data_IF_340771783786
#
_entry.id   IF_340771783786
#
_cell.length_a   1.000
_cell.length_b   1.000
_cell.length_c   1.000
_cell.angle_alpha   90.00
_cell.angle_beta   90.00
_cell.angle_gamma   90.00
#
_symmetry.space_group_name_H-M   'P 1'
#
loop_
_entity.id
_entity.type
_entity.pdbx_description
1 polymer ?
#
# COMPACT_ATOMS: atom_id res chain seq x y z
N UNK A 1 15.14 15.08 -5.56
CA UNK A 1 14.06 15.48 -4.46
C UNK A 1 13.72 14.04 -3.95
N UNK A 2 13.09 14.18 -2.81
CA UNK A 2 12.31 13.17 -2.15
C UNK A 2 10.79 13.18 -2.59
N UNK A 3 10.65 12.03 -3.31
CA UNK A 3 9.08 11.90 -3.63
C UNK A 3 8.18 12.15 -2.32
N UNK A 4 7.35 12.66 -2.82
CA UNK A 4 6.51 13.60 -1.35
C UNK A 4 4.79 13.08 -2.05
N UNK A 5 4.50 12.89 -3.21
CA UNK A 5 3.64 12.51 -3.74
C UNK A 5 3.43 10.96 -4.19
N UNK A 6 2.34 10.36 -4.19
CA UNK A 6 2.27 8.99 -5.29
C UNK A 6 2.47 9.09 -6.93
N UNK A 7 2.21 10.46 -7.38
CA UNK A 7 2.82 10.62 -8.88
C UNK A 7 4.21 10.42 -9.29
N UNK A 8 4.95 11.38 -7.76
CA UNK A 8 6.21 11.51 -7.76
C UNK A 8 6.90 10.57 -7.68
N UNK A 9 6.85 9.83 -6.63
CA UNK A 9 6.97 8.02 -6.49
C UNK A 9 7.15 7.18 -7.99
N UNK A 10 5.80 7.05 -8.61
CA UNK A 10 5.82 6.71 -9.87
C UNK A 10 6.57 7.16 -10.69
N UNK A 11 6.90 8.19 -10.93
CA UNK A 11 7.33 8.69 -11.76
C UNK A 11 9.22 8.17 -11.77
N UNK A 12 9.51 8.46 -10.44
CA UNK A 12 11.01 8.16 -10.22
C UNK A 12 10.39 6.75 -10.32
N UNK A 13 9.97 5.77 -9.98
CA UNK A 13 10.27 4.45 -9.92
C UNK A 13 10.01 3.99 -11.66
N UNK A 14 9.02 4.64 -12.66
CA UNK A 14 9.36 4.54 -13.92
C UNK A 14 10.61 4.55 -14.53
N UNK A 15 11.45 5.92 -14.32
CA UNK A 15 12.53 6.85 -14.62
C UNK A 15 13.64 5.67 -14.13
N UNK A 16 13.53 4.98 -13.39
CA UNK A 16 14.23 3.60 -12.70
C UNK A 16 14.62 2.27 -13.45
N UNK A 17 13.25 2.38 -14.68
CA UNK A 17 12.55 1.15 -14.44
C UNK A 17 12.31 -0.02 -14.28
N UNK A 18 11.36 0.57 -13.16
CA UNK A 18 11.02 -0.20 -12.37
C UNK A 18 9.14 -0.93 -13.09
N UNK A 19 8.62 -1.39 -12.06
CA UNK A 19 7.41 -1.88 -12.41
C UNK A 19 6.31 -0.85 -12.86
N UNK A 20 5.32 -0.75 -13.88
CA UNK A 20 4.12 0.36 -13.81
C UNK A 20 3.60 -0.07 -12.40
N UNK A 21 2.59 0.89 -11.88
CA UNK A 21 1.86 1.40 -11.17
C UNK A 21 0.70 2.07 -11.41
N UNK A 22 -0.66 0.78 -10.96
CA UNK A 22 -2.02 2.07 -11.03
C UNK A 22 -2.63 2.60 -10.23
N UNK A 23 -3.03 3.74 -10.77
CA UNK A 23 -4.16 4.10 -9.58
C UNK A 23 -5.66 4.35 -10.19
N UNK A 24 -6.95 4.46 -9.73
CA UNK A 24 -7.95 4.36 -10.31
C UNK A 24 -8.08 5.56 -10.21
N UNK A 25 -8.06 6.57 -10.97
CA UNK A 25 -7.61 8.40 -11.10
C UNK A 25 -8.82 9.06 -10.10
N UNK A 26 -9.72 8.57 -10.19
CA UNK A 26 -10.91 9.65 -10.48
C UNK A 26 -11.15 10.22 -9.05
N UNK A 27 -10.64 9.81 -7.91
CA UNK A 27 -10.83 9.96 -6.37
C UNK A 27 -9.56 10.54 -5.46
N UNK A 28 -8.03 10.38 -6.18
CA UNK A 28 -7.16 10.08 -5.12
C UNK A 28 -6.21 11.37 -5.17
N UNK A 29 -6.62 12.29 -6.09
CA UNK A 29 -6.01 13.54 -5.98
C UNK A 29 -6.23 14.69 -4.95
N UNK A 30 -7.15 14.17 -4.49
CA UNK A 30 -7.52 14.92 -2.86
C UNK A 30 -7.71 14.17 -1.42
N UNK A 31 -7.03 13.21 -1.42
CA UNK A 31 -7.17 11.95 -0.40
C UNK A 31 -6.29 11.48 0.16
N UNK A 32 -5.10 11.81 -0.76
CA UNK A 32 -3.39 11.84 -0.34
C UNK A 32 -3.06 13.19 -0.18
N UNK A 33 -3.09 13.28 0.95
CA UNK A 33 -1.70 14.80 0.88
C UNK A 33 -0.26 14.23 0.90
N UNK A 34 0.52 15.27 0.20
CA UNK A 34 2.38 15.50 0.15
C UNK A 34 2.47 15.06 1.77
N UNK A 35 3.61 13.78 1.36
CA UNK A 35 4.42 14.12 2.63
C UNK A 35 5.00 15.51 2.79
N UNK A 36 4.79 16.01 4.16
CA UNK A 36 5.42 16.85 4.60
C UNK A 36 7.01 16.82 5.15
N UNK A 37 7.45 16.04 5.49
CA UNK A 37 8.42 15.70 6.43
C UNK A 37 9.03 14.37 6.05
N UNK A 38 10.36 14.40 5.52
CA UNK A 38 11.24 13.15 5.95
C UNK A 38 11.12 12.21 6.88
N UNK A 39 11.29 11.01 6.95
CA UNK A 39 10.90 10.22 8.10
C UNK A 39 11.64 8.59 7.78
N UNK A 40 12.13 7.82 9.18
CA UNK A 40 12.26 6.58 8.95
C UNK A 40 11.06 5.90 9.15
N UNK A 41 11.31 4.94 8.48
CA UNK A 41 9.97 3.81 9.30
C UNK A 41 10.26 2.61 8.79
N UNK A 42 9.56 1.80 9.31
CA UNK A 42 9.38 0.35 9.07
C UNK A 42 8.14 -0.22 9.30
N UNK A 43 8.54 -1.15 7.82
CA UNK A 43 7.06 -2.39 7.75
C UNK A 43 7.38 -3.61 8.03
N UNK A 44 6.15 -4.22 8.52
CA UNK A 44 6.37 -5.91 8.65
C UNK A 44 6.45 -6.18 6.99
N UNK A 45 7.28 -7.66 7.15
CA UNK A 45 7.42 -8.18 5.33
C UNK A 45 6.04 -9.04 5.27
N UNK A 46 4.98 -9.28 5.96
CA UNK A 46 3.58 -9.22 5.34
C UNK A 46 2.48 -8.82 6.58
N UNK A 47 1.73 -8.82 6.09
CA UNK A 47 0.06 -8.52 6.76
C UNK A 47 0.46 -9.23 8.27
N UNK A 48 -0.22 -8.25 9.47
CA UNK A 48 -0.32 -9.04 10.69
C UNK A 48 -0.93 -10.52 10.61
N UNK A 49 -0.43 -12.02 11.48
CA UNK A 49 -1.43 -12.94 11.82
C UNK A 49 -2.65 -12.48 12.02
N UNK A 50 -3.75 -12.95 11.83
CA UNK A 50 -5.10 -12.71 12.11
C UNK A 50 -5.75 -11.64 11.41
N UNK A 51 -5.35 -11.08 10.68
CA UNK A 51 -5.88 -9.85 9.86
C UNK A 51 -6.85 -9.91 9.06
N UNK A 52 -6.64 -10.38 7.93
CA UNK A 52 -7.36 -11.03 6.76
C UNK A 52 -8.98 -11.13 6.88
N UNK A 53 -9.70 -10.91 6.12
CA UNK A 53 -11.17 -10.84 6.29
C UNK A 53 -11.52 -10.11 7.45
N UNK A 54 -10.67 -8.61 8.25
CA UNK A 54 -11.48 -8.14 8.89
C UNK A 54 -11.72 -6.87 8.84
N UNK A 55 -12.97 -6.26 9.15
CA UNK A 55 -13.33 -4.88 9.08
C UNK A 55 -12.09 -3.92 9.92
N UNK A 56 -12.04 -2.49 8.87
CA UNK A 56 -11.19 -1.73 9.17
C UNK A 56 -10.94 -1.77 10.60
N UNK A 57 -12.28 -1.15 11.34
CA UNK A 57 -11.81 -1.07 13.34
C UNK A 57 -11.40 -2.32 13.92
N UNK A 58 -11.59 -3.60 13.20
CA UNK A 58 -10.68 -4.54 13.70
C UNK A 58 -8.80 -4.44 13.42
N UNK A 59 -8.77 -3.42 12.13
CA UNK A 59 -7.09 -3.68 11.96
C UNK A 59 -6.54 -2.67 12.66
N UNK A 60 -7.05 -1.26 13.31
CA UNK A 60 -7.04 -0.28 14.35
C UNK A 60 -6.66 -0.57 15.57
N UNK A 61 -7.86 -1.56 15.78
CA UNK A 61 -7.63 -2.33 17.27
C UNK A 61 -6.01 -3.48 16.94
N UNK A 62 -5.79 -4.21 15.91
CA UNK A 62 -4.84 -5.06 15.39
C UNK A 62 -3.62 -4.52 16.08
N UNK A 63 -3.27 -3.49 15.03
CA UNK A 63 -2.34 -2.65 14.87
C UNK A 63 -1.89 -2.12 16.00
N UNK A 64 -2.81 -1.12 16.82
CA UNK A 64 -2.51 -0.74 18.13
C UNK A 64 -1.97 -1.40 19.00
N UNK A 65 -2.70 -2.66 19.14
CA UNK A 65 -2.34 -3.79 20.30
C UNK A 65 -1.25 -4.24 20.35
N UNK A 66 -0.36 -4.03 19.19
CA UNK A 66 0.82 -4.17 18.83
C UNK A 66 2.15 -3.59 18.86
N UNK A 67 1.79 -2.63 19.29
CA UNK A 67 2.61 -1.06 19.00
C UNK A 67 2.80 -0.61 17.71
N UNK A 68 1.82 -1.16 17.32
CA UNK A 68 2.14 -0.49 15.35
C UNK A 68 0.71 0.63 15.22
N UNK A 69 1.06 1.68 14.12
CA UNK A 69 -0.24 2.46 13.45
C UNK A 69 -0.55 1.96 12.22
N UNK A 70 -1.80 2.38 11.88
CA UNK A 70 -1.94 2.02 11.02
C UNK A 70 -1.02 2.51 9.82
N UNK A 71 -0.96 2.06 8.79
CA UNK A 71 0.32 2.47 7.95
C UNK A 71 -0.16 4.10 6.62
N UNK A 72 0.37 4.71 6.72
CA UNK A 72 0.06 5.96 5.59
C UNK A 72 0.29 5.23 4.56
N UNK A 73 -0.44 5.49 3.31
CA UNK A 73 -0.22 5.02 1.60
C UNK A 73 0.86 5.52 1.06
N UNK A 74 1.37 6.40 1.38
CA UNK A 74 3.37 6.73 0.54
C UNK A 74 4.36 6.16 1.07
N UNK A 75 4.22 5.64 2.57
CA UNK A 75 5.42 4.83 3.14
C UNK A 75 5.22 3.29 2.67
N UNK A 76 3.54 2.76 2.80
CA UNK A 76 3.44 1.46 1.70
C UNK A 76 4.16 1.35 0.51
N UNK A 77 3.69 2.13 -0.12
CA UNK A 77 4.04 2.46 -2.03
C UNK A 77 5.58 2.13 -1.52
N UNK A 78 6.09 3.37 -1.05
CA UNK A 78 7.83 3.60 -0.99
C UNK A 78 8.41 1.99 -0.32
N UNK A 79 7.80 1.57 0.19
CA UNK A 79 8.31 0.26 0.74
C UNK A 79 8.72 -0.24 0.10
N UNK A 80 6.82 -0.77 -0.73
CA UNK A 80 6.76 -2.41 -1.46
C UNK A 80 7.40 -2.12 -2.87
N UNK A 81 7.69 -1.23 -3.23
CA UNK A 81 8.49 -0.66 -4.36
C UNK A 81 9.72 -0.79 -4.09
N UNK A 82 10.25 0.32 -3.44
CA UNK A 82 11.71 -0.05 -1.90
C UNK A 82 12.43 -1.63 -2.09
N UNK A 83 11.54 -2.32 -2.14
CA UNK A 83 11.93 -3.80 -1.65
C UNK A 83 12.19 -4.57 -2.66
N UNK A 84 10.93 -4.64 -4.17
CA UNK A 84 11.23 -4.97 -5.07
C UNK A 84 11.55 -4.70 -6.38
N UNK A 85 12.63 -3.73 -6.02
CA UNK A 85 13.69 -2.79 -6.37
C UNK A 85 15.02 -3.22 -6.23
N UNK A 86 15.37 -3.60 -4.56
CA UNK A 86 16.27 -3.70 -3.89
C UNK A 86 16.89 -5.79 -4.09
N UNK A 87 15.16 -6.16 -4.41
CA UNK A 87 15.58 -7.56 -3.89
C UNK A 87 14.67 -8.24 -5.24
N UNK A 88 13.93 -8.08 -6.27
CA UNK A 88 12.88 -8.47 -7.02
C UNK A 88 11.92 -8.95 -6.37
N UNK A 89 11.65 -9.59 -5.00
CA UNK A 89 10.66 -9.78 -4.45
C UNK A 89 9.49 -8.95 -3.99
N UNK A 90 8.21 -9.72 -3.76
CA UNK A 90 7.57 -8.84 -3.52
C UNK A 90 7.14 -8.77 -1.76
N UNK A 91 6.99 -7.46 -1.65
CA UNK A 91 6.58 -7.45 0.04
C UNK A 91 5.63 -7.92 0.64
N UNK A 92 4.54 -7.75 -0.19
CA UNK A 92 3.39 -8.50 -0.22
C UNK A 92 2.98 -9.72 -1.08
N UNK A 93 2.95 -10.98 -0.54
CA UNK A 93 2.45 -12.06 -1.01
C UNK A 93 1.06 -12.09 -2.59
N UNK A 94 1.38 -12.93 -3.39
CA UNK A 94 0.37 -12.82 -4.90
C UNK A 94 -0.19 -14.45 -4.38
N UNK A 95 0.01 -15.08 -3.70
CA UNK A 95 -0.48 -17.15 -3.62
C UNK A 95 -0.93 -17.14 -2.17
N UNK A 96 -2.19 -16.35 -1.12
CA UNK A 96 -3.43 -15.38 -2.17
C UNK A 96 -2.54 -14.42 -2.64
N UNK A 97 -3.33 -13.62 -3.40
CA UNK A 97 -3.24 -12.05 -3.81
C UNK A 97 -3.06 -11.30 -2.00
N UNK A 98 -2.12 -10.09 -2.25
CA UNK A 98 -2.53 -9.92 -0.24
C UNK A 98 -2.63 -7.93 -0.78
N UNK A 99 -3.01 -7.54 -0.08
CA UNK A 99 -2.99 -6.04 0.25
C UNK A 99 -3.44 -5.86 1.57
N UNK A 100 -2.91 -4.62 1.48
CA UNK A 100 -2.29 -3.80 3.41
C UNK A 100 -3.67 -2.92 3.58
N UNK A 101 -4.33 -2.54 4.32
CA UNK A 101 -5.42 -1.25 3.70
C UNK A 101 -4.24 -0.03 4.74
N UNK A 102 -4.87 0.96 4.68
CA UNK A 102 -3.86 2.18 4.59
C UNK A 102 -4.68 2.89 5.35
N UNK A 103 -4.08 4.17 6.48
CA UNK A 103 -4.95 4.94 7.05
C UNK A 103 -5.96 5.78 6.26
N UNK A 104 -5.93 5.89 5.28
CA UNK A 104 -6.72 7.00 3.86
C UNK A 104 -7.60 6.45 3.90
N UNK A 105 -8.95 7.28 3.62
CA UNK A 105 -10.21 6.70 3.17
C UNK A 105 -10.59 7.73 2.13
N UNK A 106 -11.64 6.80 1.08
CA UNK A 106 -12.01 7.68 0.17
C UNK A 106 -13.55 7.38 0.10
N UNK A 107 -14.50 8.44 0.82
CA UNK A 107 -16.34 7.90 0.68
C UNK A 107 -15.95 7.05 1.99
N UNK A 108 -16.72 6.08 1.87
CA UNK A 108 -16.62 4.68 2.90
C UNK A 108 -15.65 3.83 2.63
N UNK A 109 -14.83 3.96 1.59
CA UNK A 109 -14.30 2.91 1.09
C UNK A 109 -12.75 2.99 1.54
N UNK A 110 -11.32 2.40 2.29
CA UNK A 110 -10.23 2.25 2.71
C UNK A 110 -9.14 2.47 1.66
N UNK A 111 -8.37 2.79 1.52
CA UNK A 111 -7.33 2.67 0.83
C UNK A 111 -6.51 1.30 1.06
N UNK A 112 -6.53 0.99 -0.38
CA UNK A 112 -5.71 -0.33 0.12
C UNK A 112 -4.47 -0.52 -1.02
N UNK A 113 -3.16 -0.90 -0.62
CA UNK A 113 -1.79 -0.90 -1.70
C UNK A 113 -1.24 -2.00 -1.23
N UNK A 114 -1.12 -2.86 -2.85
CA UNK A 114 -0.88 -4.14 -2.32
C UNK A 114 -1.02 -4.96 -4.12
N UNK A 115 -1.11 -6.31 -4.29
CA UNK A 115 -1.02 -6.60 -5.49
C UNK A 115 0.37 -6.59 -6.60
N UNK A 116 0.67 -7.40 -7.36
CA UNK A 116 1.37 -6.98 -8.72
C UNK A 116 0.39 -7.61 -9.71
N UNK A 117 -0.77 -6.87 -9.73
CA UNK A 117 -1.81 -7.48 -10.64
C UNK A 117 -1.77 -8.92 -11.76
N UNK A 118 -1.02 -9.37 -12.49
CA UNK A 118 -1.02 -10.21 -13.49
C UNK A 118 -2.22 -9.54 -14.48
N UNK A 119 -1.52 -8.89 -15.46
CA UNK A 119 -2.69 -8.07 -16.36
C UNK A 119 -3.38 -8.66 -16.80
N UNK A 120 -5.24 -8.09 -16.82
CA UNK A 120 -5.85 -8.61 -17.59
C UNK A 120 -7.38 -7.29 -17.23
N UNK A 121 -7.81 -6.38 -17.85
CA UNK A 121 -8.87 -5.38 -17.96
C UNK A 121 -8.22 -4.34 -16.79
N UNK A 122 -7.35 -3.04 -17.23
CA UNK A 122 -7.16 -1.72 -17.10
C UNK A 122 -6.14 -1.45 -16.14
N UNK A 123 -5.34 -2.63 -15.88
CA UNK A 123 -4.27 -2.80 -14.98
C UNK A 123 -2.98 -3.07 -16.30
N UNK A 124 -1.84 -2.22 -16.09
CA UNK A 124 -0.70 -2.76 -17.12
C UNK A 124 -0.04 -4.22 -15.90
N UNK A 125 0.70 -5.22 -16.83
CA UNK A 125 1.15 -6.60 -16.06
C UNK A 125 1.64 -6.58 -15.02
N UNK A 126 1.58 -6.59 -13.74
CA UNK A 126 3.18 -6.98 -12.92
C UNK A 126 3.26 -5.46 -12.40
N UNK A 127 2.27 -4.35 -12.05
CA UNK A 127 2.14 -3.42 -11.67
C UNK A 127 1.49 -3.30 -10.53
N UNK A 128 2.08 -2.35 -9.56
CA UNK A 128 1.52 -1.95 -7.76
C UNK A 128 0.03 -1.31 -8.14
N UNK A 129 -0.90 -1.95 -7.23
CA UNK A 129 -2.34 -1.15 -7.08
C UNK A 129 -2.30 -0.95 -5.95
N UNK A 130 -3.13 0.50 -5.96
CA UNK A 130 -3.30 1.45 -5.06
C UNK A 130 -5.13 1.72 -5.04
N UNK A 131 -6.22 1.10 -4.97
CA UNK A 131 -7.60 1.49 -4.85
C UNK A 131 -8.10 1.73 -3.83
N UNK A 132 -9.32 2.20 -3.37
CA UNK A 132 -10.34 2.41 -2.56
C UNK A 132 -11.06 0.89 -2.76
N UNK A 133 -11.50 0.77 -1.30
CA UNK A 133 -11.99 -0.51 -1.17
C UNK A 133 -13.03 -0.55 0.04
N UNK A 134 -14.47 -1.35 -0.65
CA UNK A 134 -15.40 -1.22 0.24
C UNK A 134 -15.79 -2.46 0.90
N UNK A 135 -15.04 -3.04 0.60
CA UNK A 135 -15.68 -4.97 1.67
C UNK A 135 -13.93 -5.24 2.20
N UNK A 136 -14.63 -6.43 3.47
CA UNK A 136 -13.85 -6.93 3.72
C UNK A 136 -13.65 -8.57 2.88
N UNK A 137 -12.22 -8.87 2.41
CA UNK A 137 -11.91 -10.56 1.66
C UNK A 137 -10.72 -11.43 2.46
N UNK A 138 -10.74 -11.90 1.43
CA UNK A 138 -9.39 -13.15 1.92
C UNK A 138 -8.24 -12.69 1.52
N UNK A 139 -8.30 -11.22 0.58
CA UNK A 139 -6.49 -10.37 -0.14
C UNK A 139 -6.35 -9.16 0.74
N UNK A 140 -7.31 -9.16 1.60
CA UNK A 140 -7.09 -7.74 2.50
C UNK A 140 -6.70 -8.32 4.19
N UNK A 141 -5.56 -7.38 4.31
CA UNK A 141 -5.20 -7.47 5.72
C UNK A 141 -4.49 -6.17 6.07
N UNK A 142 -3.84 -6.11 7.27
CA UNK A 142 -3.36 -5.00 7.33
C UNK A 142 -1.73 -5.01 8.12
N UNK A 143 -0.76 -4.08 7.81
CA UNK A 143 0.95 -4.16 7.86
C UNK A 143 0.85 -3.62 9.09
N UNK A 144 1.70 -4.26 10.18
CA UNK A 144 2.47 -3.31 10.97
C UNK A 144 3.32 -2.68 10.73
N UNK A 145 3.08 -0.48 10.90
CA UNK A 145 3.84 -0.02 10.62
C UNK A 145 4.38 1.32 11.63
N UNK A 146 5.82 1.26 11.88
CA UNK A 146 6.04 2.32 12.67
C UNK A 146 7.02 3.34 12.62
N UNK A 147 6.95 4.36 12.58
CA UNK A 147 7.51 6.16 12.46
C UNK A 147 8.72 6.50 13.56
N UNK A 148 9.76 6.86 13.38
CA UNK A 148 10.94 6.87 14.04
C UNK A 148 11.47 8.56 14.00
#
# INVERSE_FOLDING_TARGET
LVPSTLESIGELNKSSGGLDYHFNDFMFDKAIEPAEEFHYAVLTKDILPGSRRKPFVAHNELVESKGYEMPPVLDVVTAILWENRRTGERLLGNNPETYTRCQEKIGVGTIIVGGFAPGGLGFAPGGLCVDPHYYDNDCLGVVGFRKF
#
